data_IF_867825622206
#
_entry.id   IF_867825622206
#
_cell.length_a   1.000
_cell.length_b   1.000
_cell.length_c   1.000
_cell.angle_alpha   90.00
_cell.angle_beta   90.00
_cell.angle_gamma   90.00
#
_symmetry.space_group_name_H-M   'P 1'
#
loop_
_entity.id
_entity.type
_entity.pdbx_description
1 polymer ?
#
# COMPACT_ATOMS: atom_id res chain seq x y z
N UNK A 1 -4.10 15.29 -20.94
CA UNK A 1 -3.27 14.45 -20.54
C UNK A 1 -3.65 12.95 -20.10
N UNK A 2 -2.83 11.75 -19.94
CA UNK A 2 -3.82 10.45 -19.31
C UNK A 2 -4.33 10.42 -18.19
N UNK A 3 -5.27 9.98 -17.82
CA UNK A 3 -5.73 9.87 -16.51
C UNK A 3 -4.78 9.04 -15.66
N UNK A 4 -4.03 9.99 -15.06
CA UNK A 4 -3.28 8.90 -13.88
C UNK A 4 -4.58 8.30 -12.77
N UNK A 5 -4.16 7.63 -12.63
CA UNK A 5 -4.77 6.44 -10.96
C UNK A 5 -3.80 6.19 -10.07
N UNK A 6 -4.56 6.91 -8.76
CA UNK A 6 -4.00 6.09 -7.62
C UNK A 6 -4.65 5.10 -6.47
N UNK A 7 -4.97 3.91 -6.71
CA UNK A 7 -4.91 3.18 -5.39
C UNK A 7 -4.40 3.48 -4.33
N UNK A 8 -5.41 3.58 -3.16
CA UNK A 8 -5.22 3.70 -1.80
C UNK A 8 -5.54 2.52 -1.52
N UNK A 9 -4.53 1.10 -0.63
CA UNK A 9 -4.74 -0.07 -0.30
C UNK A 9 -4.65 0.16 1.03
N UNK A 10 -5.92 -0.41 2.05
CA UNK A 10 -6.29 0.03 3.12
C UNK A 10 -5.40 -1.25 4.18
N UNK A 11 -5.37 -1.44 5.34
CA UNK A 11 -4.72 -2.34 6.30
C UNK A 11 -5.54 -3.71 6.64
N UNK A 12 -5.02 -4.19 7.63
CA UNK A 12 -5.72 -5.23 8.40
C UNK A 12 -7.30 -4.57 8.89
N UNK A 13 -8.59 -4.88 8.89
CA UNK A 13 -9.34 -4.37 9.60
C UNK A 13 -10.02 -3.07 8.75
N UNK A 14 -9.40 -2.73 8.15
CA UNK A 14 -9.17 -1.46 7.32
C UNK A 14 -10.53 -1.16 6.59
N UNK A 15 -10.65 0.05 6.59
CA UNK A 15 -11.33 0.61 5.25
C UNK A 15 -10.96 1.75 4.85
N UNK A 16 -11.99 2.52 3.52
CA UNK A 16 -12.22 4.22 2.94
C UNK A 16 -11.51 5.43 3.51
N UNK A 17 -12.44 5.05 4.41
CA UNK A 17 -12.25 6.57 5.23
C UNK A 17 -11.41 6.80 6.86
N UNK A 18 -11.18 5.19 7.01
CA UNK A 18 -9.44 6.32 7.96
C UNK A 18 -8.28 6.74 7.98
N UNK A 19 -7.43 6.91 8.88
CA UNK A 19 -6.20 7.06 8.85
C UNK A 19 -6.30 8.12 8.08
N UNK A 20 -5.35 8.27 7.41
CA UNK A 20 -5.02 9.72 6.24
C UNK A 20 -5.03 9.39 5.03
N UNK A 21 -6.25 8.53 4.17
CA UNK A 21 -6.50 7.91 3.19
C UNK A 21 -7.28 9.05 2.43
N UNK A 22 -8.99 9.66 3.48
CA UNK A 22 -9.37 10.74 2.69
C UNK A 22 -8.84 12.00 2.74
N UNK A 23 -7.96 12.53 3.22
CA UNK A 23 -6.78 13.54 2.84
C UNK A 23 -6.09 13.74 2.36
N UNK A 24 -5.36 12.31 1.71
CA UNK A 24 -4.78 12.19 0.64
C UNK A 24 -5.37 12.23 -0.45
N UNK A 25 -6.55 11.26 -0.81
CA UNK A 25 -7.55 11.49 -2.14
C UNK A 25 -7.77 13.10 -2.06
N UNK A 26 -8.37 13.82 -0.90
CA UNK A 26 -8.41 15.08 -1.23
C UNK A 26 -7.72 16.12 -2.03
N UNK A 27 -6.83 15.79 -0.98
CA UNK A 27 -5.21 16.76 -1.95
C UNK A 27 -4.90 16.22 -3.50
N UNK A 28 -4.43 14.95 -3.79
CA UNK A 28 -4.50 14.46 -4.65
C UNK A 28 -5.33 15.21 -5.71
N UNK A 29 -6.35 14.97 -5.52
CA UNK A 29 -7.66 15.45 -6.71
C UNK A 29 -7.77 17.22 -6.67
N UNK A 30 -7.42 18.09 -5.75
CA UNK A 30 -6.70 19.08 -5.80
C UNK A 30 -5.54 19.71 -6.67
N UNK A 31 -4.53 18.38 -6.51
CA UNK A 31 -3.48 19.05 -7.38
C UNK A 31 -3.52 18.75 -8.91
N UNK A 32 -4.66 17.63 -8.95
CA UNK A 32 -5.07 17.97 -10.72
C UNK A 32 -5.95 17.31 -11.31
N UNK A 33 -7.13 18.01 -12.05
CA UNK A 33 -8.51 16.97 -12.29
C UNK A 33 -7.84 16.40 -13.29
N UNK A 34 -6.80 15.73 -13.59
CA UNK A 34 -6.47 14.40 -14.47
C UNK A 34 -6.08 13.10 -13.37
N UNK A 35 -6.08 13.77 -11.94
CA UNK A 35 -6.06 12.44 -11.17
C UNK A 35 -6.96 11.79 -10.93
N UNK A 36 -7.05 10.38 -11.08
CA UNK A 36 -8.56 9.97 -10.09
C UNK A 36 -7.92 9.03 -9.02
N UNK A 37 -8.11 9.16 -7.72
CA UNK A 37 -7.99 8.54 -6.74
C UNK A 37 -9.35 7.72 -6.60
N UNK A 38 -8.54 5.89 -6.25
CA UNK A 38 -9.66 5.47 -5.77
C UNK A 38 -9.47 4.29 -4.27
N UNK A 39 -10.43 4.62 -3.46
CA UNK A 39 -10.08 3.61 -2.17
C UNK A 39 -10.86 2.70 -2.08
N UNK A 40 -10.13 1.54 -2.40
CA UNK A 40 -11.62 0.40 -2.33
C UNK A 40 -12.26 -0.22 -0.95
N UNK A 41 -12.88 -0.03 -0.51
CA UNK A 41 -13.48 -0.83 0.79
C UNK A 41 -13.09 -2.38 0.69
N UNK A 42 -12.20 -3.29 1.09
CA UNK A 42 -12.05 -4.43 0.70
C UNK A 42 -12.16 -4.93 2.04
N UNK A 43 -12.66 -6.58 1.58
CA UNK A 43 -13.65 -7.38 2.75
C UNK A 43 -12.31 -7.40 4.25
N UNK A 44 -13.22 -7.57 5.20
CA UNK A 44 -12.49 -6.74 6.51
C UNK A 44 -13.15 -8.37 7.10
N UNK A 45 -12.68 -8.88 8.75
CA UNK A 45 -13.21 -9.49 9.84
C UNK A 45 -12.96 -11.01 8.77
N UNK A 46 -14.47 -11.73 9.37
CA UNK A 46 -13.79 -13.14 8.93
C UNK A 46 -13.80 -13.14 7.34
N UNK A 47 -14.00 -12.36 6.65
CA UNK A 47 -13.82 -12.16 4.82
C UNK A 47 -12.97 -11.99 4.93
N UNK A 48 -11.78 -11.45 5.27
CA UNK A 48 -10.62 -11.26 5.13
C UNK A 48 -9.73 -11.75 4.39
N UNK A 49 -9.66 -12.40 3.41
CA UNK A 49 -8.59 -13.24 2.58
C UNK A 49 -7.97 -12.60 1.11
N UNK A 50 -7.17 -13.00 1.15
CA UNK A 50 -5.98 -12.19 -0.17
C UNK A 50 -7.45 -12.68 -1.19
N UNK A 51 -8.12 -14.26 -1.68
CA UNK A 51 -9.03 -14.42 -2.72
C UNK A 51 -10.15 -13.18 -2.18
N UNK A 52 -10.91 -13.33 -1.15
CA UNK A 52 -11.98 -11.99 -1.41
C UNK A 52 -11.30 -10.79 -1.64
N UNK A 53 -9.94 -10.04 -1.55
CA UNK A 53 -9.48 -9.31 -2.06
C UNK A 53 -9.49 -8.98 -3.65
N UNK A 54 -8.80 -9.80 -3.73
CA UNK A 54 -8.49 -10.23 -5.31
C UNK A 54 -10.20 -9.66 -5.87
N UNK A 55 -10.89 -10.64 -5.66
CA UNK A 55 -12.31 -10.36 -5.97
C UNK A 55 -13.27 -9.01 -5.85
N UNK A 56 -13.13 -8.63 -4.92
CA UNK A 56 -13.51 -7.32 -4.62
C UNK A 56 -12.83 -6.15 -5.59
N UNK A 57 -11.81 -6.27 -5.85
CA UNK A 57 -10.35 -5.50 -6.49
C UNK A 57 -10.36 -5.64 -8.09
N UNK A 58 -11.65 -6.69 -8.30
CA UNK A 58 -11.43 -7.39 -10.12
C UNK A 58 -12.11 -6.35 -10.85
N UNK A 59 -13.01 -5.61 -10.34
CA UNK A 59 -13.49 -4.14 -11.27
C UNK A 59 -12.86 -2.79 -11.58
N UNK A 60 -11.80 -2.80 -10.83
CA UNK A 60 -10.44 -1.91 -10.95
C UNK A 60 -9.30 -2.13 -11.90
N UNK A 61 -9.07 -3.68 -11.85
CA UNK A 61 -8.31 -4.66 -12.82
C UNK A 61 -7.57 -3.70 -14.06
N UNK A 62 -9.09 -3.47 -14.90
CA UNK A 62 -8.64 -2.65 -15.97
C UNK A 62 -8.66 -1.43 -16.26
N UNK A 63 -8.18 -0.55 -15.02
CA UNK A 63 -7.43 0.41 -14.67
C UNK A 63 -6.09 0.50 -14.29
N UNK A 64 -5.32 -0.84 -14.38
CA UNK A 64 -4.28 -1.02 -13.95
C UNK A 64 -3.69 -0.75 -14.99
N UNK A 65 -2.65 0.20 -15.30
CA UNK A 65 -1.69 0.30 -16.47
C UNK A 65 -1.04 1.00 -16.19
N UNK A 66 0.23 1.85 -16.80
CA UNK A 66 1.84 2.08 -16.80
C UNK A 66 1.25 3.63 -16.14
N UNK A 67 0.66 3.99 -15.72
CA UNK A 67 0.77 5.24 -15.27
C UNK A 67 -0.08 5.39 -13.91
N UNK A 68 -0.48 3.65 -13.49
CA UNK A 68 -1.23 3.76 -12.30
C UNK A 68 -0.17 3.68 -11.38
N UNK A 69 -0.33 4.68 -9.57
CA UNK A 69 0.30 4.28 -8.58
C UNK A 69 -0.43 3.87 -7.73
N UNK A 70 0.12 2.65 -6.90
CA UNK A 70 -0.63 2.28 -5.60
C UNK A 70 -0.25 3.05 -4.25
N UNK A 71 -0.75 2.97 -3.51
CA UNK A 71 -0.49 3.45 -1.98
C UNK A 71 -1.04 1.70 -0.98
N UNK A 72 -0.45 1.62 -0.29
CA UNK A 72 -0.41 0.45 0.51
C UNK A 72 -0.05 0.83 1.90
N UNK A 73 -1.17 0.75 2.70
CA UNK A 73 -1.16 0.96 4.20
C UNK A 73 -0.60 -0.63 5.03
N UNK A 74 -0.25 -0.67 6.01
CA UNK A 74 -0.01 -1.92 6.76
C UNK A 74 0.25 -3.41 5.69
N UNK A 75 -1.45 -3.85 6.11
CA UNK A 75 -1.15 -5.12 4.94
C UNK A 75 -1.42 -5.38 3.45
N UNK A 76 -1.86 -3.68 3.16
CA UNK A 76 -2.54 -3.03 1.59
C UNK A 76 -1.16 -3.60 0.91
N UNK A 77 0.72 -3.31 0.63
CA UNK A 77 1.59 -3.63 0.28
C UNK A 77 1.82 -5.35 0.64
N UNK A 78 1.27 -6.20 0.97
CA UNK A 78 1.50 -7.45 0.96
C UNK A 78 0.07 -8.01 -0.21
N UNK A 79 -0.85 -7.39 -0.46
CA UNK A 79 -1.94 -7.57 -1.88
C UNK A 79 -1.54 -6.88 -2.47
N UNK A 80 -0.89 -5.29 -2.60
CA UNK A 80 -0.53 -5.19 -3.85
C UNK A 80 0.55 -6.26 -4.18
N UNK A 81 1.51 -6.76 -3.82
CA UNK A 81 2.88 -7.29 -4.19
C UNK A 81 1.68 -8.60 -5.30
N UNK A 82 0.58 -9.13 -4.55
CA UNK A 82 -0.32 -10.34 -5.05
C UNK A 82 -0.89 -9.78 -6.09
N UNK A 83 -0.97 -8.57 -6.78
CA UNK A 83 -1.62 -7.61 -7.83
C UNK A 83 -0.28 -7.97 -8.84
N UNK A 84 0.83 -7.48 -8.29
CA UNK A 84 1.71 -7.40 -9.14
C UNK A 84 2.46 -8.69 -9.93
N UNK A 85 2.38 -9.49 -8.99
CA UNK A 85 2.65 -10.97 -9.44
C UNK A 85 1.94 -11.14 -10.51
N UNK A 86 0.06 -11.13 -10.93
CA UNK A 86 -1.08 -11.48 -11.81
C UNK A 86 -0.97 -10.31 -13.22
N UNK A 87 -0.83 -8.61 -13.37
CA UNK A 87 -0.57 -8.15 -14.06
C UNK A 87 0.18 -7.97 -14.83
N UNK A 88 0.23 -7.95 -15.94
CA UNK A 88 1.39 -7.66 -17.05
C UNK A 88 1.97 -6.39 -17.52
N UNK A 89 1.32 -5.71 -16.67
CA UNK A 89 2.08 -4.22 -16.69
C UNK A 89 2.83 -3.49 -16.06
N UNK A 90 3.62 -3.10 -16.52
CA UNK A 90 4.51 -2.90 -15.22
C UNK A 90 3.95 -1.21 -14.90
N UNK A 91 3.32 -1.06 -13.50
CA UNK A 91 2.70 0.17 -13.13
C UNK A 91 4.01 1.23 -12.62
N UNK A 92 3.62 2.89 -12.65
CA UNK A 92 4.40 4.25 -12.19
C UNK A 92 4.98 3.87 -11.04
N UNK A 93 4.35 3.60 -9.92
CA UNK A 93 4.90 3.48 -8.57
C UNK A 93 4.20 2.90 -7.46
N UNK A 94 4.97 2.36 -6.36
CA UNK A 94 4.21 2.13 -5.49
C UNK A 94 4.45 2.58 -4.09
N UNK A 95 3.99 3.42 -3.18
CA UNK A 95 4.37 3.66 -2.13
C UNK A 95 3.93 2.88 -0.58
N UNK A 96 4.61 2.02 0.06
CA UNK A 96 4.46 1.02 0.99
C UNK A 96 4.50 1.86 2.47
N UNK A 97 3.69 1.76 3.32
CA UNK A 97 3.62 2.59 4.42
C UNK A 97 3.54 1.25 5.28
N UNK A 98 4.68 0.75 6.11
CA UNK A 98 4.46 0.00 7.13
C UNK A 98 4.08 -1.17 6.59
N UNK A 99 4.91 -2.04 5.38
CA UNK A 99 5.20 -2.66 5.09
C UNK A 99 5.61 -3.88 5.59
N UNK A 100 4.38 -5.12 5.51
CA UNK A 100 4.81 -6.27 6.23
C UNK A 100 4.46 -7.46 5.33
N UNK A 101 5.32 -8.84 5.03
CA UNK A 101 5.17 -10.03 4.51
C UNK A 101 5.55 -11.27 4.89
N UNK A 102 5.71 -11.21 6.49
CA UNK A 102 6.00 -12.39 7.75
C UNK A 102 4.90 -12.04 8.54
N UNK A 103 4.89 -12.99 9.60
CA UNK A 103 3.91 -12.44 10.68
C UNK A 103 4.84 -11.44 11.50
N UNK A 104 4.25 -10.99 12.35
CA UNK A 104 4.00 -9.96 12.92
C UNK A 104 3.85 -10.64 14.35
N UNK A 105 4.05 -11.75 14.69
CA UNK A 105 4.51 -12.19 16.44
C UNK A 105 2.77 -11.86 17.22
N UNK A 106 2.05 -11.62 16.48
CA UNK A 106 0.39 -11.38 17.18
C UNK A 106 -0.22 -12.56 16.82
N UNK A 107 -0.56 -13.07 17.77
CA UNK A 107 -1.45 -14.33 16.84
C UNK A 107 -2.44 -14.28 15.88
N UNK A 108 -3.50 -13.19 16.64
CA UNK A 108 -4.68 -12.60 16.44
C UNK A 108 -4.38 -12.48 14.64
N UNK A 109 -3.54 -11.21 14.27
CA UNK A 109 -3.31 -10.56 13.28
C UNK A 109 -2.78 -11.77 12.63
N UNK A 110 -1.80 -12.38 12.95
CA UNK A 110 -0.89 -13.40 11.98
C UNK A 110 -2.50 -14.63 11.23
N UNK A 111 -2.98 -14.86 12.44
CA UNK A 111 -4.36 -15.51 11.69
C UNK A 111 -5.03 -15.02 10.58
N UNK A 112 -5.21 -13.70 10.87
CA UNK A 112 -6.15 -12.67 10.35
C UNK A 112 -5.42 -12.60 8.78
N UNK A 113 -4.38 -12.45 8.81
CA UNK A 113 -3.41 -12.49 7.54
C UNK A 113 -2.63 -13.03 7.10
N UNK A 114 -3.48 -14.44 7.22
CA UNK A 114 -2.37 -15.54 7.04
C UNK A 114 -2.50 -16.21 5.68
N UNK A 115 -3.43 -15.68 4.73
CA UNK A 115 -3.76 -16.06 3.17
C UNK A 115 -2.90 -15.06 2.40
N UNK A 116 -2.44 -13.79 2.92
CA UNK A 116 -1.34 -12.97 2.57
C UNK A 116 0.08 -13.23 2.45
N UNK A 117 0.33 -13.51 3.99
CA UNK A 117 1.72 -13.23 4.11
C UNK A 117 2.28 -14.89 4.11
N UNK A 118 1.87 -16.22 4.22
CA UNK A 118 1.71 -17.24 4.04
C UNK A 118 2.31 -18.14 2.63
N UNK A 119 3.25 -16.67 1.58
CA UNK A 119 3.07 -17.34 0.49
C UNK A 119 4.65 -16.96 0.53
N UNK A 120 5.26 -17.84 -0.67
CA UNK A 120 6.16 -16.91 -1.48
C UNK A 120 5.94 -15.88 -2.80
N UNK A 121 6.61 -14.90 -1.89
CA UNK A 121 6.66 -13.76 -3.45
C UNK A 121 7.75 -13.99 -4.29
N UNK A 122 7.10 -13.56 -5.97
CA UNK A 122 8.07 -13.97 -6.87
C UNK A 122 8.34 -12.45 -7.17
N UNK A 123 9.92 -12.20 -5.79
CA UNK A 123 10.51 -11.24 -6.03
C UNK A 123 10.69 -10.12 -7.61
N UNK A 124 11.31 -10.79 -8.46
CA UNK A 124 11.56 -10.87 -9.79
C UNK A 124 10.29 -10.20 -10.48
N UNK A 125 9.40 -10.77 -10.71
CA UNK A 125 7.75 -10.60 -11.08
C UNK A 125 7.70 -8.95 -10.62
N UNK A 126 7.08 -8.69 -9.72
CA UNK A 126 7.30 -7.82 -8.44
C UNK A 126 7.86 -6.60 -9.09
N UNK A 127 9.09 -6.92 -8.98
CA UNK A 127 10.30 -5.83 -9.35
C UNK A 127 9.92 -5.50 -10.93
N UNK A 128 9.48 -5.93 -11.62
CA UNK A 128 9.56 -6.26 -12.65
C UNK A 128 8.13 -5.24 -13.44
N UNK A 129 7.24 -5.54 -12.78
CA UNK A 129 6.03 -4.69 -13.12
C UNK A 129 5.68 -3.50 -11.70
N UNK A 130 6.73 -3.35 -11.60
CA UNK A 130 6.66 -1.28 -11.10
C UNK A 130 7.60 -0.93 -10.95
N UNK A 131 7.83 0.52 -11.31
CA UNK A 131 8.92 1.21 -12.20
C UNK A 131 9.76 1.79 -10.73
N UNK A 132 9.12 1.95 -9.73
CA UNK A 132 9.75 2.69 -8.79
C UNK A 132 8.76 2.02 -7.00
N UNK A 133 9.54 1.81 -6.24
CA UNK A 133 9.13 1.50 -4.87
C UNK A 133 9.83 2.53 -4.01
N UNK A 134 8.71 3.34 -2.63
CA UNK A 134 9.29 4.19 -1.70
C UNK A 134 8.52 2.97 -0.53
N UNK A 135 9.03 2.87 0.69
CA UNK A 135 8.91 2.37 1.70
C UNK A 135 9.02 3.13 2.78
N UNK A 136 7.84 3.72 3.52
CA UNK A 136 8.10 4.21 4.70
C UNK A 136 7.96 3.16 6.26
N UNK A 137 9.24 3.83 7.23
CA UNK A 137 8.46 2.79 8.26
C UNK A 137 8.68 4.13 9.18
N UNK A 138 8.49 3.81 10.89
CA UNK A 138 8.23 4.12 12.04
C UNK A 138 9.18 3.26 12.93
N UNK A 139 10.01 4.24 13.56
CA UNK A 139 11.00 3.87 14.93
C UNK A 139 10.16 3.08 15.92
N UNK A 140 9.28 3.58 16.08
CA UNK A 140 8.10 3.16 17.47
C UNK A 140 6.88 2.47 16.69
N UNK A 141 7.02 1.83 15.58
CA UNK A 141 5.77 1.45 15.26
C UNK A 141 5.33 0.10 16.36
N UNK A 142 4.04 0.28 16.79
CA UNK A 142 3.86 -1.11 17.79
C UNK A 142 3.82 -2.02 17.49
N UNK A 143 3.50 -2.64 16.00
CA UNK A 143 3.04 -3.52 15.21
C UNK A 143 3.76 -3.98 14.28
N UNK A 144 4.39 -3.47 13.42
CA UNK A 144 5.74 -3.64 12.39
C UNK A 144 6.71 -3.25 12.45
N UNK A 145 7.67 -4.19 13.38
CA UNK A 145 9.20 -3.58 13.39
C UNK A 145 9.91 -3.02 12.06
N UNK A 146 10.66 -2.09 12.22
CA UNK A 146 11.74 -0.83 10.97
C UNK A 146 11.58 -2.45 10.38
N UNK A 147 12.58 -3.76 10.87
CA UNK A 147 13.10 -4.71 10.37
C UNK A 147 12.33 -5.12 9.41
N UNK A 148 11.12 -5.43 9.72
CA UNK A 148 9.80 -6.43 8.40
C UNK A 148 9.60 -5.13 7.50
N UNK A 149 9.37 -3.56 7.62
CA UNK A 149 9.31 -2.75 6.78
C UNK A 149 11.27 -2.47 5.53
N UNK A 150 11.98 -2.88 6.04
CA UNK A 150 13.72 -2.71 5.59
C UNK A 150 13.52 -4.09 5.07
N UNK A 151 13.18 -5.42 5.41
CA UNK A 151 13.32 -6.78 4.53
C UNK A 151 12.48 -6.50 3.07
N UNK A 152 11.32 -5.58 3.18
CA UNK A 152 10.33 -5.20 2.07
C UNK A 152 11.10 -4.31 1.30
N UNK A 153 11.52 -3.26 1.68
CA UNK A 153 12.25 -2.71 0.86
C UNK A 153 14.05 -3.35 0.56
N UNK A 154 14.92 -3.74 1.09
CA UNK A 154 15.45 -4.66 0.42
C UNK A 154 15.01 -5.69 -0.40
N UNK A 155 13.75 -6.30 -0.79
CA UNK A 155 12.97 -7.04 -1.39
C UNK A 155 13.12 -6.52 -3.18
N UNK A 156 12.92 -5.52 -2.88
CA UNK A 156 11.81 -4.63 -4.03
C UNK A 156 12.54 -3.49 -4.61
N UNK A 157 13.96 -3.46 -4.01
CA UNK A 157 14.87 -2.06 -4.08
C UNK A 157 14.46 -1.30 -3.95
N UNK A 158 13.71 -0.79 -2.85
CA UNK A 158 12.74 0.78 -2.68
C UNK A 158 13.63 1.90 -2.08
N UNK A 159 13.47 2.66 -2.17
CA UNK A 159 13.43 3.97 -1.36
C UNK A 159 13.28 3.58 0.03
N UNK A 160 14.06 3.61 1.23
CA UNK A 160 13.38 3.43 2.53
C UNK A 160 13.61 4.70 3.11
N UNK A 161 12.50 5.06 3.69
CA UNK A 161 12.31 6.06 4.35
C UNK A 161 11.94 6.10 5.81
N UNK A 162 12.70 6.47 7.15
CA UNK A 162 12.48 6.35 8.61
C UNK A 162 11.23 7.66 8.45
N UNK A 163 9.99 7.74 9.43
CA UNK A 163 9.62 8.63 9.95
C UNK A 163 9.49 8.50 10.94
N UNK A 164 10.10 9.29 11.78
CA UNK A 164 10.58 9.29 13.49
C UNK A 164 9.20 9.97 14.51
N UNK A 165 8.91 8.53 15.21
CA UNK A 165 7.40 8.94 16.18
C UNK A 165 6.28 8.54 15.26
N UNK A 166 6.18 8.16 14.42
CA UNK A 166 5.05 8.18 13.16
C UNK A 166 3.59 7.33 14.08
N UNK A 167 4.39 6.06 14.80
CA UNK A 167 3.65 4.75 15.43
C UNK A 167 3.14 4.47 14.21
N UNK A 168 2.20 3.46 14.07
CA UNK A 168 1.31 2.63 13.01
C UNK A 168 0.95 3.35 11.61
N UNK A 169 1.15 4.92 11.52
CA UNK A 169 1.14 6.22 10.73
C UNK A 169 -1.07 5.50 10.66
N UNK A 170 -1.22 5.67 11.57
CA UNK A 170 -2.84 5.02 11.99
C UNK A 170 -3.66 6.50 12.57
N UNK A 171 -4.96 6.73 12.35
CA UNK A 171 -5.17 7.76 13.34
C UNK A 171 -4.97 7.58 15.08
N UNK A 172 -4.27 6.71 16.01
CA UNK A 172 -4.71 6.11 16.90
C UNK A 172 -3.18 6.79 17.20
N UNK A 173 -2.12 7.08 16.19
CA UNK A 173 -0.89 7.76 16.18
C UNK A 173 -0.66 9.29 16.00
N UNK A 174 -2.24 9.60 15.52
CA UNK A 174 -2.31 11.12 15.45
C UNK A 174 -2.02 11.13 13.35
N UNK A 175 -2.14 10.18 12.63
CA UNK A 175 -1.80 10.27 11.12
C UNK A 175 -3.09 10.59 10.29
N UNK A 176 -3.56 11.65 11.04
CA UNK A 176 -4.56 12.09 9.66
C UNK A 176 -4.25 12.55 8.34
N UNK A 177 -3.31 13.28 8.24
CA UNK A 177 -2.46 13.31 7.37
C UNK A 177 -1.49 13.03 7.28
N UNK A 178 -0.73 12.63 6.05
CA UNK A 178 0.48 12.55 5.07
C UNK A 178 1.07 13.36 4.23
N UNK A 179 1.80 14.76 5.22
CA UNK A 179 2.09 15.22 3.71
C UNK A 179 3.23 15.03 3.18
N UNK A 180 4.26 14.07 3.04
CA UNK A 180 6.00 13.91 2.93
C UNK A 180 5.37 12.84 1.82
N UNK A 181 4.52 11.77 1.58
CA UNK A 181 3.67 11.01 1.00
C UNK A 181 2.93 11.78 -0.36
N UNK A 182 2.25 12.89 0.19
CA UNK A 182 2.20 13.51 -0.69
C UNK A 182 2.66 14.28 -1.55
N UNK A 183 3.75 14.39 -1.29
CA UNK A 183 4.85 15.20 -2.19
C UNK A 183 5.72 14.81 -2.73
N UNK A 184 6.20 13.36 -2.22
CA UNK A 184 6.50 12.02 -2.79
C UNK A 184 5.64 11.93 -4.04
N UNK A 185 4.06 11.82 -3.91
CA UNK A 185 3.37 11.49 -5.40
C UNK A 185 3.27 12.44 -6.14
N UNK A 186 3.11 13.56 -5.55
CA UNK A 186 3.24 14.87 -6.29
C UNK A 186 4.64 15.06 -7.41
N UNK A 187 5.85 14.45 -6.80
CA UNK A 187 6.85 15.04 -7.48
C UNK A 187 7.12 13.58 -8.79
N UNK A 188 6.26 12.62 -8.69
CA UNK A 188 6.66 11.95 -9.47
C UNK A 188 4.94 11.70 -11.02
N UNK A 189 4.32 12.89 -10.44
CA UNK A 189 3.20 12.94 -11.27
C UNK A 189 3.35 14.15 -12.25
N UNK A 190 3.80 15.24 -12.10
CA UNK A 190 4.28 16.32 -12.85
C UNK A 190 5.89 15.92 -13.36
#
# INVERSE_FOLDING_TARGET
MPIQRVFIIHGTNGNSKENWFPWLKEELNKASPDIRVTVPDLPTGNNQSLENWLKAFQPFIKYVDSDCIFVGHSLGPAFIFSLLERVNTKIRAAFLVAPFVTGLGIQQFDKLNSTFIKKDFDWNKIRSNCADFTVYASDNDPYVSIDKSRFVADRTNAKFKVVHGAGHFNAAAGYLKFEEILEDIKSIIE
#
